data_IF_046406784822
#
_entry.id   IF_046406784822
#
_cell.length_a   1.000
_cell.length_b   1.000
_cell.length_c   1.000
_cell.angle_alpha   90.00
_cell.angle_beta   90.00
_cell.angle_gamma   90.00
#
_symmetry.space_group_name_H-M   'P 1'
#
loop_
_entity.id
_entity.type
_entity.pdbx_description
1 polymer ?
#
# COMPACT_ATOMS: atom_id res chain seq x y z
N UNK A 1 1.63 34.86 -8.32
CA UNK A 1 1.27 34.03 -6.70
C UNK A 1 2.62 33.12 -6.55
N UNK A 2 2.40 33.54 -5.31
CA UNK A 2 3.62 32.37 -4.39
C UNK A 2 2.93 30.95 -4.08
N UNK A 3 3.29 29.94 -4.97
CA UNK A 3 2.51 28.66 -4.15
C UNK A 3 2.27 28.75 -2.44
N UNK A 4 1.13 28.31 -2.42
CA UNK A 4 0.26 28.22 -1.09
C UNK A 4 1.38 27.18 -0.36
N UNK A 5 1.81 27.10 0.32
CA UNK A 5 2.44 25.72 0.99
C UNK A 5 1.54 25.23 1.87
N UNK A 6 1.11 23.93 2.23
CA UNK A 6 0.42 23.39 2.94
C UNK A 6 0.76 23.89 4.52
N UNK A 7 -0.30 24.48 5.46
CA UNK A 7 -0.03 24.46 6.70
C UNK A 7 0.49 22.86 7.07
N UNK A 8 0.93 23.07 8.30
CA UNK A 8 1.83 21.98 8.64
C UNK A 8 0.55 21.25 8.94
N UNK A 9 -0.87 21.48 9.81
CA UNK A 9 -1.63 20.74 9.60
C UNK A 9 -2.55 20.04 8.75
N UNK A 10 -2.36 20.75 7.21
CA UNK A 10 -2.81 20.04 6.28
C UNK A 10 -2.30 19.40 5.50
N UNK A 11 -0.54 19.29 5.76
CA UNK A 11 0.47 17.90 5.38
C UNK A 11 -0.01 16.94 6.29
N UNK A 12 0.24 17.14 7.72
CA UNK A 12 -0.18 16.08 8.47
C UNK A 12 -1.24 15.16 7.87
N UNK A 13 -2.37 15.57 7.44
CA UNK A 13 -3.71 14.94 7.15
C UNK A 13 -3.68 14.31 5.64
N UNK A 14 -2.70 14.64 4.81
CA UNK A 14 -2.89 14.54 3.50
C UNK A 14 -1.62 12.94 3.82
N UNK A 15 -1.48 12.29 4.90
CA UNK A 15 -1.31 11.26 5.40
C UNK A 15 -1.80 10.22 5.76
N UNK A 16 -2.88 10.47 6.33
CA UNK A 16 -3.63 9.44 7.02
C UNK A 16 -4.69 9.09 5.56
N UNK A 17 -4.12 7.45 5.84
CA UNK A 17 -4.99 6.36 5.09
C UNK A 17 -6.38 6.39 5.30
N UNK A 18 -7.30 6.88 5.97
CA UNK A 18 -8.74 7.21 6.54
C UNK A 18 -9.20 8.94 5.90
N UNK A 19 -8.42 9.42 5.44
CA UNK A 19 -8.81 10.55 5.34
C UNK A 19 -9.97 10.88 4.56
N UNK A 20 -11.03 11.52 5.11
CA UNK A 20 -12.01 11.95 4.29
C UNK A 20 -12.69 12.20 2.98
N UNK A 21 -11.56 12.28 2.08
CA UNK A 21 -11.49 12.63 0.84
C UNK A 21 -11.56 11.64 -0.34
N UNK A 22 -11.74 11.89 -1.51
CA UNK A 22 -11.58 11.32 -2.67
C UNK A 22 -10.25 11.52 -3.09
N UNK A 23 -9.25 10.12 -3.68
CA UNK A 23 -8.24 10.46 -3.94
C UNK A 23 -7.70 9.35 -4.72
N UNK A 24 -6.46 9.62 -5.80
CA UNK A 24 -6.23 9.20 -6.84
C UNK A 24 -4.84 8.85 -6.60
N UNK A 25 -4.37 8.08 -6.71
CA UNK A 25 -2.76 7.24 -5.91
C UNK A 25 -1.99 6.89 -7.46
N UNK A 26 -0.59 6.93 -7.88
CA UNK A 26 0.15 6.32 -8.39
C UNK A 26 1.40 5.94 -8.25
N UNK A 27 1.48 4.25 -7.74
CA UNK A 27 2.50 4.05 -7.09
C UNK A 27 3.58 3.22 -8.10
N UNK A 28 4.78 3.37 -8.00
CA UNK A 28 5.40 2.53 -8.53
C UNK A 28 6.80 2.22 -7.64
N UNK A 29 6.97 0.63 -7.65
CA UNK A 29 8.17 0.14 -7.11
C UNK A 29 8.83 -0.37 -8.51
N UNK A 30 10.25 -0.48 -7.85
CA UNK A 30 10.95 -0.92 -8.76
C UNK A 30 12.02 -1.65 -7.65
N UNK A 31 12.05 -3.62 -7.99
CA UNK A 31 12.47 -4.46 -7.26
C UNK A 31 13.43 -5.18 -7.73
N UNK A 32 14.27 -5.45 -7.17
CA UNK A 32 15.62 -5.68 -7.03
C UNK A 32 16.19 -7.09 -6.20
N UNK A 33 17.44 -7.51 -6.62
CA UNK A 33 18.07 -8.95 -5.73
C UNK A 33 16.90 -9.27 -5.32
N UNK A 34 16.80 -9.93 -6.16
CA UNK A 34 15.47 -11.32 -5.62
C UNK A 34 16.28 -12.56 -4.86
N UNK A 35 15.85 -12.78 -3.78
CA UNK A 35 16.40 -14.18 -3.09
C UNK A 35 16.26 -15.34 -3.77
N UNK A 36 17.13 -16.10 -3.99
CA UNK A 36 17.25 -17.30 -4.89
C UNK A 36 17.14 -17.23 -6.03
N UNK A 37 17.32 -15.86 -6.46
CA UNK A 37 17.37 -15.83 -8.41
C UNK A 37 18.80 -15.41 -8.75
N UNK A 38 19.00 -15.23 -10.31
CA UNK A 38 20.10 -15.08 -10.56
C UNK A 38 20.52 -13.58 -10.29
N UNK A 39 21.76 -12.98 -10.18
CA UNK A 39 22.48 -11.63 -10.06
C UNK A 39 21.90 -10.87 -11.25
N UNK A 40 21.06 -9.72 -10.79
CA UNK A 40 20.65 -8.60 -11.18
C UNK A 40 19.46 -9.06 -12.38
N UNK A 41 18.78 -10.01 -11.22
CA UNK A 41 17.10 -10.15 -11.70
C UNK A 41 16.08 -9.29 -11.07
N UNK A 42 15.66 -8.04 -12.12
CA UNK A 42 14.91 -6.82 -11.74
C UNK A 42 13.20 -7.27 -11.73
N UNK A 43 12.46 -6.53 -11.36
CA UNK A 43 11.05 -6.51 -11.25
C UNK A 43 10.51 -4.95 -11.04
N UNK A 44 9.47 -5.13 -11.52
CA UNK A 44 8.39 -3.73 -11.71
C UNK A 44 7.29 -3.66 -11.02
N UNK A 45 6.45 -2.81 -10.56
CA UNK A 45 5.31 -3.12 -9.98
C UNK A 45 4.76 -1.72 -10.02
N UNK A 46 3.42 -1.27 -10.59
CA UNK A 46 2.69 -0.01 -10.79
C UNK A 46 1.61 -0.06 -9.98
N UNK A 47 0.99 0.70 -9.14
CA UNK A 47 -0.39 0.36 -8.77
C UNK A 47 -1.40 1.53 -9.14
N UNK A 48 -2.51 1.58 -9.56
CA UNK A 48 -3.29 2.41 -9.29
C UNK A 48 -4.39 2.37 -8.64
N UNK A 49 -4.34 3.13 -7.80
CA UNK A 49 -5.18 3.60 -6.67
C UNK A 49 -6.42 4.60 -6.16
N UNK A 50 -7.47 3.98 -6.01
CA UNK A 50 -8.55 5.06 -6.22
C UNK A 50 -9.14 5.01 -4.80
N UNK A 51 -9.64 5.87 -4.05
CA UNK A 51 -9.87 6.13 -3.14
C UNK A 51 -11.19 6.80 -2.20
N UNK A 52 -12.22 6.53 -2.41
CA UNK A 52 -13.81 7.28 -1.92
C UNK A 52 -14.40 7.35 -0.47
N UNK A 53 -14.72 8.48 0.11
CA UNK A 53 -15.39 8.08 0.89
C UNK A 53 -17.21 7.79 0.47
N UNK A 54 -17.23 7.26 1.62
CA UNK A 54 -18.85 6.45 1.49
C UNK A 54 -19.89 6.85 3.04
N UNK A 55 -21.11 7.33 3.08
CA UNK A 55 -22.01 7.56 4.09
C UNK A 55 -22.70 6.44 3.75
N UNK A 56 -23.22 6.00 4.52
CA UNK A 56 -24.48 5.38 4.76
C UNK A 56 -25.53 5.54 5.95
N UNK A 57 -26.51 5.81 5.78
CA UNK A 57 -27.14 6.67 7.09
C UNK A 57 -25.96 7.80 7.94
N UNK A 58 -25.78 7.06 9.09
CA UNK A 58 -25.34 7.90 10.63
C UNK A 58 -23.30 7.56 10.72
N UNK A 59 -22.76 6.55 9.39
CA UNK A 59 -22.27 5.82 9.53
C UNK A 59 -20.95 6.16 8.45
N UNK A 60 -19.78 6.40 8.65
CA UNK A 60 -18.52 6.84 7.78
C UNK A 60 -18.08 5.54 6.96
N UNK A 61 -17.73 5.32 5.83
CA UNK A 61 -17.00 4.58 5.08
C UNK A 61 -15.94 4.65 4.34
N UNK A 62 -14.84 4.00 4.00
CA UNK A 62 -13.91 4.13 3.57
C UNK A 62 -13.97 2.82 2.18
N UNK A 63 -13.82 3.30 0.81
CA UNK A 63 -13.92 1.97 -0.11
C UNK A 63 -12.21 2.56 -0.77
N UNK A 64 -11.89 1.72 -1.01
CA UNK A 64 -10.47 1.80 -1.66
C UNK A 64 -10.24 0.83 -3.18
N UNK A 65 -9.96 1.07 -4.45
CA UNK A 65 -9.94 -0.19 -5.40
C UNK A 65 -8.46 0.55 -5.52
N UNK A 66 -7.55 -0.87 -5.91
CA UNK A 66 -6.31 -0.94 -6.88
C UNK A 66 -6.36 -2.42 -7.30
N UNK A 67 -5.43 -1.55 -8.34
CA UNK A 67 -5.36 -2.13 -9.83
C UNK A 67 -3.39 -2.39 -10.08
N UNK A 68 -2.98 -3.60 -10.17
CA UNK A 68 -1.76 -3.29 -10.20
C UNK A 68 -1.50 -4.06 -11.59
N UNK A 69 -0.02 -3.38 -12.03
CA UNK A 69 0.60 -3.49 -13.08
C UNK A 69 1.99 -4.32 -13.00
N UNK A 70 2.15 -5.24 -13.01
CA UNK A 70 3.73 -6.35 -12.57
C UNK A 70 4.25 -6.29 -13.85
N UNK A 71 5.71 -6.33 -13.30
CA UNK A 71 6.50 -7.07 -14.62
C UNK A 71 7.62 -7.78 -13.60
N UNK A 72 7.15 -8.94 -13.54
CA UNK A 72 7.93 -9.88 -12.43
C UNK A 72 8.70 -11.11 -13.05
N UNK A 73 9.99 -11.54 -12.67
CA UNK A 73 10.81 -12.26 -12.87
C UNK A 73 9.69 -13.77 -12.48
N UNK A 74 10.07 -14.82 -13.12
CA UNK A 74 9.45 -15.76 -12.80
C UNK A 74 10.29 -17.25 -13.45
N UNK A 75 10.20 -18.04 -12.40
CA UNK A 75 11.10 -19.29 -12.74
C UNK A 75 12.59 -19.13 -12.33
N UNK A 76 13.28 -19.94 -12.26
CA UNK A 76 14.98 -19.58 -11.74
C UNK A 76 16.00 -19.38 -13.22
N UNK A 77 15.25 -18.66 -14.25
CA UNK A 77 15.92 -18.41 -15.35
C UNK A 77 15.83 -16.82 -15.92
N UNK A 78 15.21 -15.97 -14.56
CA UNK A 78 15.55 -14.20 -15.08
C UNK A 78 14.08 -13.94 -15.94
N UNK A 79 13.35 -14.87 -16.40
CA UNK A 79 12.06 -14.69 -18.12
C UNK A 79 11.34 -13.81 -16.88
N UNK A 80 10.99 -12.80 -17.19
CA UNK A 80 10.15 -11.66 -17.01
C UNK A 80 8.70 -11.47 -17.68
N UNK A 81 7.74 -11.53 -16.67
CA UNK A 81 6.05 -12.20 -17.31
C UNK A 81 5.50 -10.47 -16.91
N UNK A 82 4.91 -9.48 -17.50
CA UNK A 82 4.39 -8.21 -17.68
C UNK A 82 2.75 -8.30 -18.12
N UNK A 83 1.95 -7.74 -16.89
CA UNK A 83 0.50 -7.77 -17.24
C UNK A 83 -0.28 -7.23 -15.95
N UNK A 84 -1.51 -7.13 -15.88
CA UNK A 84 -2.34 -6.84 -14.70
C UNK A 84 -1.95 -8.04 -13.92
N UNK A 85 -2.11 -7.72 -12.60
CA UNK A 85 -2.07 -8.52 -11.28
C UNK A 85 -3.73 -8.72 -10.84
N UNK A 86 -4.11 -9.38 -10.05
CA UNK A 86 -5.15 -9.25 -9.04
C UNK A 86 -5.83 -7.92 -8.78
N UNK A 87 -6.87 -7.65 -8.91
CA UNK A 87 -7.53 -6.32 -8.52
C UNK A 87 -8.21 -6.92 -7.18
N UNK A 88 -7.54 -5.82 -6.48
CA UNK A 88 -8.33 -5.72 -4.97
C UNK A 88 -9.65 -4.16 -4.68
N UNK A 89 -10.11 -5.00 -3.46
CA UNK A 89 -11.22 -3.56 -3.12
C UNK A 89 -11.35 -3.99 -1.80
N UNK A 90 -10.95 -2.69 -1.56
CA UNK A 90 -10.61 -2.73 0.45
C UNK A 90 -12.13 -1.71 0.59
N UNK A 91 -12.89 -2.34 2.03
CA UNK A 91 -13.80 -1.17 2.23
C UNK A 91 -14.53 -1.48 4.07
N UNK A 92 -13.71 0.01 4.60
CA UNK A 92 -13.69 -0.01 5.85
C UNK A 92 -14.61 0.89 6.48
N UNK A 93 -15.51 0.34 7.47
CA UNK A 93 -15.90 1.05 8.50
C UNK A 93 -15.19 2.25 9.07
N UNK A 94 -15.33 3.63 9.24
CA UNK A 94 -14.43 4.43 10.22
C UNK A 94 -15.67 4.10 11.24
N UNK A 95 -14.75 4.42 12.58
CA UNK A 95 -15.54 4.57 14.11
C UNK A 95 -14.65 6.03 14.07
N UNK A 96 -16.34 6.54 15.13
CA UNK A 96 -16.16 8.01 15.53
C UNK A 96 -14.82 7.93 16.62
N UNK A 97 -13.81 8.53 16.61
CA UNK A 97 -12.53 8.96 17.84
C UNK A 97 -12.76 10.13 18.16
N UNK A 98 -11.61 10.22 18.88
CA UNK A 98 -10.73 11.58 19.28
C UNK A 98 -10.19 12.26 17.90
N UNK A 99 -10.41 14.00 17.60
CA UNK A 99 -9.85 14.23 16.74
C UNK A 99 -8.16 14.32 16.74
N UNK A 100 -7.86 14.20 15.48
CA UNK A 100 -6.71 13.24 15.28
C UNK A 100 -6.35 11.85 15.18
N UNK A 101 -7.23 11.59 15.52
CA UNK A 101 -7.18 9.48 16.13
C UNK A 101 -8.15 9.34 14.53
N UNK A 102 -7.69 8.02 13.54
CA UNK A 102 -8.52 7.71 12.60
C UNK A 102 -8.08 6.06 13.20
N UNK A 103 -9.10 5.30 13.30
CA UNK A 103 -9.40 3.83 13.08
C UNK A 103 -10.49 3.41 12.28
N UNK A 104 -10.24 2.46 11.52
CA UNK A 104 -11.14 1.66 11.14
C UNK A 104 -10.88 -0.14 10.69
N UNK A 105 -11.98 -1.18 10.58
CA UNK A 105 -11.86 -2.15 10.29
C UNK A 105 -12.92 -2.58 8.95
N UNK A 106 -12.30 -3.16 8.52
CA UNK A 106 -13.07 -3.35 6.87
C UNK A 106 -12.75 -4.49 6.61
N UNK A 107 -12.97 -5.20 5.44
CA UNK A 107 -13.01 -6.30 4.66
C UNK A 107 -12.16 -6.34 3.27
N UNK A 108 -11.41 -7.18 3.08
CA UNK A 108 -10.14 -6.67 1.75
C UNK A 108 -11.08 -8.11 0.74
N UNK A 109 -11.12 -7.95 -0.27
CA UNK A 109 -12.33 -8.29 -1.40
C UNK A 109 -10.69 -8.16 -2.70
N UNK A 110 -10.16 -9.37 -3.34
CA UNK A 110 -9.30 -9.99 -4.57
C UNK A 110 -10.06 -10.54 -5.14
N UNK A 111 -10.04 -10.06 -6.27
CA UNK A 111 -10.80 -10.88 -7.82
C UNK A 111 -9.55 -11.90 -8.42
N UNK A 112 -9.42 -12.68 -8.61
CA UNK A 112 -8.57 -13.67 -10.06
C UNK A 112 -8.82 -12.71 -11.52
N UNK A 113 -7.86 -11.45 -11.00
CA UNK A 113 -8.35 -10.49 -12.70
C UNK A 113 -6.66 -10.46 -13.47
N UNK A 114 -5.68 -11.57 -12.60
CA UNK A 114 -4.39 -11.23 -13.20
C UNK A 114 -4.58 -12.00 -15.08
N UNK A 115 -3.94 -11.26 -15.98
CA UNK A 115 -3.51 -11.50 -17.38
C UNK A 115 -3.06 -12.26 -17.78
N UNK A 116 -1.89 -13.31 -16.57
CA UNK A 116 -1.43 -14.29 -16.69
C UNK A 116 -1.38 -14.51 -15.40
N UNK A 117 -1.53 -16.11 -15.17
CA UNK A 117 -1.74 -17.18 -14.15
C UNK A 117 -0.60 -16.37 -12.90
N UNK A 118 0.58 -16.41 -13.25
CA UNK A 118 1.82 -16.18 -12.49
C UNK A 118 1.76 -14.80 -11.97
N UNK A 119 1.17 -13.77 -12.56
CA UNK A 119 1.00 -12.71 -12.09
C UNK A 119 -0.45 -12.41 -10.92
N UNK A 120 -0.68 -13.58 -10.78
CA UNK A 120 -1.75 -13.31 -9.59
C UNK A 120 -1.98 -14.95 -8.96
N UNK A 121 -3.51 -14.81 -8.00
CA UNK A 121 -4.06 -16.52 -7.38
C UNK A 121 -4.56 -17.00 -7.85
N UNK A 122 -5.14 -16.52 -9.39
CA UNK A 122 -6.51 -17.87 -9.86
C UNK A 122 -7.09 -17.69 -8.78
N UNK A 123 -7.47 -17.73 -7.61
CA UNK A 123 -8.29 -17.43 -6.91
C UNK A 123 -9.28 -15.96 -6.19
N UNK A 124 -10.53 -16.10 -5.90
CA UNK A 124 -11.01 -14.73 -5.01
C UNK A 124 -10.32 -15.58 -3.72
N UNK A 125 -9.79 -13.92 -3.30
CA UNK A 125 -9.80 -13.75 -1.99
C UNK A 125 -10.33 -13.02 -1.02
N UNK A 126 -10.92 -13.34 -0.02
CA UNK A 126 -11.20 -12.60 1.17
C UNK A 126 -10.47 -12.09 2.87
N UNK A 127 -10.61 -11.00 2.85
CA UNK A 127 -9.44 -10.51 4.12
C UNK A 127 -10.42 -9.51 4.88
N UNK A 128 -9.71 -9.83 6.03
CA UNK A 128 -9.95 -8.23 6.97
C UNK A 128 -9.09 -7.51 7.12
N UNK A 129 -9.00 -6.25 7.49
CA UNK A 129 -8.23 -5.08 7.54
C UNK A 129 -8.53 -4.20 8.98
N UNK A 130 -7.49 -3.82 9.31
CA UNK A 130 -7.89 -2.75 10.55
C UNK A 130 -6.65 -1.40 10.24
N UNK A 131 -7.07 -0.29 9.97
CA UNK A 131 -6.28 0.88 10.11
C UNK A 131 -6.18 1.76 11.37
N UNK A 132 -5.04 2.03 11.87
CA UNK A 132 -5.19 3.10 13.22
C UNK A 132 -3.82 4.04 12.46
N UNK A 133 -4.19 5.42 12.88
CA UNK A 133 -3.93 6.39 12.35
C UNK A 133 -3.50 7.26 13.87
N UNK A 134 -2.73 7.61 13.69
CA UNK A 134 -2.39 8.76 15.20
C UNK A 134 -1.89 10.17 14.32
N UNK A 135 -2.97 11.38 14.27
CA UNK A 135 -2.05 12.35 13.99
C UNK A 135 -2.53 13.70 15.12
N UNK A 136 -2.62 13.32 16.07
CA UNK A 136 -2.84 14.44 17.09
C UNK A 136 -1.59 15.54 17.22
N UNK A 137 -0.25 14.68 17.07
CA UNK A 137 0.83 16.18 16.95
C UNK A 137 0.68 16.39 15.17
N UNK A 138 0.40 17.13 15.35
CA UNK A 138 1.10 18.23 14.00
C UNK A 138 2.39 17.80 13.31
N UNK A 139 3.30 17.87 14.27
CA UNK A 139 5.15 17.04 13.64
C UNK A 139 5.21 15.91 13.78
N UNK A 140 4.35 15.35 14.41
CA UNK A 140 4.62 13.22 14.59
C UNK A 140 3.26 12.46 14.14
N UNK A 141 3.34 11.93 13.29
CA UNK A 141 2.00 11.10 12.94
C UNK A 141 2.64 9.51 12.86
N UNK A 142 1.66 8.55 13.27
CA UNK A 142 1.99 7.08 13.28
C UNK A 142 0.76 6.44 12.95
N UNK A 143 0.99 4.92 12.46
CA UNK A 143 -0.05 4.25 12.60
C UNK A 143 0.23 2.64 12.07
N UNK A 144 -0.69 2.35 11.44
CA UNK A 144 -0.14 0.82 11.17
C UNK A 144 -1.48 0.56 10.19
N UNK A 145 -1.52 -0.13 9.14
CA UNK A 145 -2.38 -0.89 8.60
C UNK A 145 -2.07 -2.62 8.48
N UNK A 146 -3.23 -3.11 9.15
CA UNK A 146 -3.13 -4.76 9.48
C UNK A 146 -3.96 -5.57 8.36
N UNK A 147 -3.36 -6.13 7.29
CA UNK A 147 -4.14 -7.29 6.60
C UNK A 147 -4.07 -8.40 7.04
N UNK A 148 -5.12 -9.48 6.96
CA UNK A 148 -5.21 -10.81 6.87
C UNK A 148 -6.43 -11.43 5.66
N UNK A 149 -5.96 -12.25 4.81
CA UNK A 149 -6.58 -12.68 3.55
C UNK A 149 -6.30 -14.06 3.34
N UNK A 150 -7.79 -14.78 2.73
CA UNK A 150 -7.03 -16.00 2.26
C UNK A 150 -8.07 -16.09 1.09
N UNK A 151 -7.86 -17.25 0.37
CA UNK A 151 -8.47 -17.78 -0.78
C UNK A 151 -10.16 -18.38 -0.44
N UNK A 152 -11.17 -18.11 -1.29
CA UNK A 152 -12.19 -18.87 -0.80
C UNK A 152 -12.50 -19.34 -1.75
N UNK A 153 -13.41 -20.31 -1.75
CA UNK A 153 -13.74 -21.08 -2.76
C UNK A 153 -12.94 -22.17 -3.03
N UNK A 154 -12.99 -23.30 -4.12
CA UNK A 154 -12.10 -24.25 -4.56
C UNK A 154 -10.83 -23.64 -4.93
N UNK A 155 -9.59 -24.24 -4.83
CA UNK A 155 -8.18 -24.51 -5.17
C UNK A 155 -8.09 -24.56 -6.59
N UNK A 156 -7.54 -24.10 -7.66
CA UNK A 156 -6.97 -24.32 -8.59
C UNK A 156 -6.63 -25.87 -9.03
N UNK A 157 -6.31 -26.88 -9.36
CA UNK A 157 -5.46 -27.48 -9.58
C UNK A 157 -4.10 -27.22 -10.16
N UNK A 158 -2.82 -27.59 -9.34
CA UNK A 158 -1.43 -27.43 -8.98
C UNK A 158 -1.45 -25.95 -8.22
N UNK A 159 -2.45 -25.41 -7.99
CA UNK A 159 -2.12 -24.34 -7.57
C UNK A 159 -2.13 -24.07 -5.85
N UNK A 160 -1.65 -23.46 -4.37
CA UNK A 160 -1.18 -23.18 -3.23
C UNK A 160 -2.57 -22.16 -2.77
N UNK A 161 -3.44 -22.64 -1.95
CA UNK A 161 -4.71 -21.71 -1.43
C UNK A 161 -3.64 -20.36 -0.75
N UNK A 162 -3.94 -19.44 -1.23
CA UNK A 162 -3.16 -18.37 -0.50
C UNK A 162 -4.11 -17.98 0.51
N UNK A 163 -3.01 -17.64 1.32
CA UNK A 163 -2.98 -17.40 2.97
C UNK A 163 -2.19 -16.10 3.41
N UNK A 164 -2.81 -14.69 3.43
CA UNK A 164 -1.56 -14.23 3.56
C UNK A 164 -2.00 -12.56 3.90
N UNK A 165 -0.49 -12.47 5.29
CA UNK A 165 -0.79 -11.28 6.32
C UNK A 165 -0.16 -9.94 5.79
N UNK A 166 -0.58 -8.82 5.86
CA UNK A 166 0.29 -7.79 5.50
C UNK A 166 0.10 -7.07 6.85
N UNK A 167 1.09 -6.65 7.82
CA UNK A 167 1.54 -5.79 8.54
C UNK A 167 2.04 -4.25 7.72
N UNK A 168 1.56 -2.71 7.74
CA UNK A 168 2.25 -2.09 7.81
C UNK A 168 2.57 -0.96 8.51
N UNK A 169 3.43 -0.90 8.99
CA UNK A 169 3.65 0.14 10.08
C UNK A 169 3.80 1.72 9.38
N UNK A 170 3.72 2.83 9.70
CA UNK A 170 4.51 4.05 9.17
C UNK A 170 3.91 4.90 10.68
N UNK A 171 5.10 5.57 9.71
CA UNK A 171 5.51 6.96 10.60
C UNK A 171 6.23 7.87 9.79
N UNK A 172 5.52 9.42 10.10
CA UNK A 172 5.35 10.62 9.48
C UNK A 172 6.47 12.09 10.18
N UNK A 173 7.66 12.33 10.09
CA UNK A 173 7.89 13.45 10.76
C UNK A 173 7.98 14.63 9.88
N UNK A 174 7.28 15.75 10.29
CA UNK A 174 7.20 16.97 9.91
C UNK A 174 8.29 18.18 9.47
N UNK A 175 8.65 18.15 8.48
CA UNK A 175 10.08 18.99 8.45
C UNK A 175 9.84 20.65 7.95
N UNK A 176 8.55 21.09 7.94
CA UNK A 176 8.13 21.92 7.60
C UNK A 176 7.55 22.49 5.97
N UNK A 177 7.33 23.53 5.48
CA UNK A 177 6.49 23.94 4.15
C UNK A 177 6.12 22.77 3.26
N UNK A 178 5.49 21.99 4.18
CA UNK A 178 5.12 20.78 3.56
C UNK A 178 5.95 19.78 3.57
N UNK A 179 7.27 20.03 3.41
CA UNK A 179 8.33 18.62 3.43
C UNK A 179 8.23 17.98 4.70
N UNK A 180 7.87 16.26 4.60
CA UNK A 180 8.11 15.88 5.51
C UNK A 180 9.47 14.18 5.45
N UNK A 181 9.53 13.60 6.40
CA UNK A 181 10.68 12.28 6.09
C UNK A 181 9.56 11.19 6.67
N UNK A 182 9.76 10.18 6.99
CA UNK A 182 8.81 8.98 7.68
C UNK A 182 9.53 7.75 7.00
N UNK A 183 8.32 6.78 6.85
CA UNK A 183 8.56 5.10 6.37
C UNK A 183 7.10 4.93 6.75
N UNK A 184 6.77 3.82 5.70
CA UNK A 184 5.35 2.78 5.70
C UNK A 184 5.70 2.01 4.57
N UNK A 185 6.68 0.44 5.06
CA UNK A 185 7.22 -0.66 4.19
C UNK A 185 6.06 -1.25 4.98
N UNK A 186 6.05 -2.46 3.75
CA UNK A 186 4.99 -3.57 4.00
C UNK A 186 5.55 -4.38 4.62
N UNK A 187 5.71 -4.91 5.79
CA UNK A 187 5.63 -6.45 6.11
C UNK A 187 4.82 -7.69 5.84
N UNK A 188 5.30 -8.63 4.89
CA UNK A 188 4.12 -9.51 4.58
C UNK A 188 4.62 -11.38 5.26
N UNK A 189 3.81 -11.88 5.21
CA UNK A 189 3.73 -13.55 5.52
C UNK A 189 2.92 -14.32 5.09
N UNK A 190 3.26 -14.93 3.90
CA UNK A 190 2.50 -16.01 3.53
C UNK A 190 2.51 -17.36 4.07
N UNK A 191 1.18 -17.81 4.97
CA UNK A 191 0.89 -18.58 5.75
C UNK A 191 1.13 -20.06 4.84
N UNK A 192 0.72 -19.72 4.11
CA UNK A 192 0.48 -21.15 2.69
C UNK A 192 2.64 -21.96 2.30
N UNK A 193 3.06 -20.73 2.92
CA UNK A 193 4.31 -21.36 2.36
C UNK A 193 5.41 -21.27 2.95
N UNK A 194 5.10 -20.34 4.20
CA UNK A 194 5.82 -19.67 5.10
C UNK A 194 7.12 -19.13 4.89
N UNK A 195 6.44 -18.01 3.54
CA UNK A 195 7.45 -17.00 3.23
C UNK A 195 7.24 -15.64 3.65
N UNK A 196 8.57 -15.31 3.61
CA UNK A 196 8.21 -13.57 4.39
C UNK A 196 8.99 -12.60 3.67
N UNK A 197 8.84 -11.25 4.06
CA UNK A 197 9.87 -10.00 3.67
C UNK A 197 9.45 -8.65 4.71
N UNK A 198 10.17 -8.48 5.19
CA UNK A 198 10.17 -7.59 6.33
C UNK A 198 11.48 -6.42 5.70
N UNK A 199 10.88 -5.72 5.30
CA UNK A 199 11.94 -4.27 4.60
C UNK A 199 11.56 -2.91 5.87
N UNK A 200 12.87 -2.25 5.90
CA UNK A 200 12.69 -1.13 6.05
C UNK A 200 12.92 -0.22 5.30
N UNK A 201 12.16 1.02 5.56
CA UNK A 201 12.03 1.83 4.76
C UNK A 201 12.29 3.80 5.16
N UNK A 202 12.96 4.20 4.34
CA UNK A 202 13.36 5.90 4.54
C UNK A 202 12.71 6.91 3.49
N UNK A 203 11.67 7.19 4.06
CA UNK A 203 11.12 8.43 3.27
C UNK A 203 10.94 9.79 3.29
N UNK A 204 11.18 10.68 1.87
CA UNK A 204 11.35 11.79 1.83
C UNK A 204 9.76 12.22 0.92
N UNK A 205 9.32 12.93 1.61
CA UNK A 205 7.83 13.55 0.50
C UNK A 205 7.79 15.00 1.03
N UNK A 206 6.60 15.41 -0.13
CA UNK A 206 6.29 16.78 -0.34
C UNK A 206 4.90 16.81 -0.26
N UNK A 207 4.23 17.28 0.78
CA UNK A 207 2.25 18.01 0.56
C UNK A 207 2.64 19.18 -0.40
N UNK A 208 1.88 19.19 -1.05
CA UNK A 208 1.65 20.86 -1.96
C UNK A 208 0.04 20.91 -2.13
N UNK A 209 -0.34 21.58 -1.33
CA UNK A 209 -2.08 22.04 -2.02
C UNK A 209 -2.20 23.37 -2.92
N UNK A 210 -3.03 22.94 -4.34
CA UNK A 210 -3.42 24.52 -4.95
C UNK A 210 -5.06 24.25 -4.42
N UNK A 211 -5.17 24.81 -4.52
CA UNK A 211 -7.11 25.11 -4.30
C UNK A 211 -7.36 23.92 -3.38
N UNK A 212 -8.34 23.22 -3.98
CA UNK A 212 -9.03 21.86 -3.79
C UNK A 212 -8.42 20.33 -3.69
N UNK A 213 -6.66 20.71 -4.73
CA UNK A 213 -6.18 19.63 -4.77
C UNK A 213 -5.23 19.64 -3.87
N UNK A 214 -4.96 18.32 -2.90
CA UNK A 214 -3.61 18.22 -2.39
C UNK A 214 -3.03 17.29 -3.16
N UNK A 215 -1.52 17.56 -3.26
CA UNK A 215 -0.55 16.47 -4.00
C UNK A 215 0.35 16.27 -3.13
N UNK A 216 0.79 14.77 -2.82
CA UNK A 216 1.12 14.15 -1.66
C UNK A 216 2.31 13.52 -2.65
N UNK A 217 3.33 13.45 -3.03
CA UNK A 217 4.56 13.32 -3.88
C UNK A 217 5.96 12.72 -2.97
N UNK A 218 6.40 11.56 -2.99
CA UNK A 218 7.42 10.64 -2.15
C UNK A 218 7.96 10.44 -2.74
N UNK A 219 9.40 9.75 -2.31
CA UNK A 219 9.90 8.33 -2.65
C UNK A 219 11.06 8.13 -1.56
N UNK A 220 10.74 6.72 -1.39
CA UNK A 220 10.86 5.85 -0.19
C UNK A 220 11.61 4.55 -0.40
N UNK A 221 13.41 4.47 -0.43
CA UNK A 221 13.91 3.31 -0.94
C UNK A 221 13.94 2.43 0.34
N UNK A 222 13.83 1.10 0.07
CA UNK A 222 13.60 0.32 1.02
C UNK A 222 14.66 -1.12 0.74
N UNK A 223 15.10 -1.91 2.05
CA UNK A 223 15.68 -2.81 2.52
C UNK A 223 14.87 -4.05 3.51
N UNK A 224 15.00 -5.12 2.44
CA UNK A 224 14.67 -6.21 3.30
C UNK A 224 15.70 -6.14 4.36
N UNK A 225 15.69 -6.23 5.66
CA UNK A 225 15.80 -6.70 7.07
C UNK A 225 15.82 -8.42 7.15
N UNK A 226 14.62 -8.97 6.93
CA UNK A 226 14.67 -10.08 7.21
C UNK A 226 14.07 -10.58 5.63
N UNK A 227 14.10 -11.96 5.08
CA UNK A 227 13.32 -12.33 4.05
C UNK A 227 13.63 -13.65 4.08
N UNK A 228 12.36 -14.62 3.92
CA UNK A 228 12.53 -16.39 3.74
C UNK A 228 11.54 -16.75 2.39
N UNK A 229 12.28 -17.47 1.79
CA UNK A 229 11.95 -17.85 0.43
C UNK A 229 12.35 -17.36 -1.03
N UNK A 230 12.03 -17.66 -1.84
CA UNK A 230 12.77 -17.16 -3.00
C UNK A 230 11.43 -16.42 -4.13
N UNK A 231 12.31 -15.32 -4.28
CA UNK A 231 11.40 -14.56 -5.13
C UNK A 231 11.23 -12.78 -4.49
N UNK A 232 11.82 -13.09 -3.44
CA UNK A 232 11.73 -11.77 -2.16
C UNK A 232 12.76 -10.74 -2.66
N UNK A 233 12.25 -9.45 -3.09
CA UNK A 233 13.09 -8.59 -3.12
C UNK A 233 13.85 -7.97 -1.74
N UNK A 234 14.89 -7.87 -1.96
CA UNK A 234 15.85 -7.60 -1.35
C UNK A 234 16.07 -5.34 -1.04
N UNK A 235 16.11 -5.59 -2.23
CA UNK A 235 15.85 -3.64 -2.56
C UNK A 235 14.39 -3.19 -2.93
N UNK A 236 13.55 -2.61 -2.86
CA UNK A 236 12.78 -1.95 -3.45
C UNK A 236 12.05 -0.42 -3.12
N UNK A 237 12.99 0.26 -3.99
CA UNK A 237 12.40 1.97 -4.44
C UNK A 237 11.31 1.89 -4.68
N UNK A 238 10.75 2.48 -3.85
CA UNK A 238 8.82 3.11 -3.93
C UNK A 238 9.20 4.46 -4.53
N UNK A 239 8.75 4.79 -4.84
CA UNK A 239 7.67 6.48 -5.03
C UNK A 239 6.25 6.76 -5.53
N UNK A 240 5.65 7.16 -5.27
CA UNK A 240 4.37 7.32 -5.51
C UNK A 240 3.84 8.93 -5.18
N UNK A 241 3.00 9.39 -6.26
CA UNK A 241 1.94 10.52 -6.34
C UNK A 241 0.80 10.29 -5.64
N UNK A 242 0.17 11.20 -4.52
CA UNK A 242 -1.09 10.88 -4.30
C UNK A 242 -2.10 12.33 -4.21
N UNK A 243 -3.01 12.19 -4.80
CA UNK A 243 -4.01 13.60 -5.10
C UNK A 243 -5.11 13.19 -4.29
N UNK A 244 -5.65 14.42 -3.55
CA UNK A 244 -6.42 14.12 -2.67
C UNK A 244 -7.66 15.93 -3.38
N UNK A 245 -8.50 15.21 -3.29
CA UNK A 245 -10.01 16.34 -3.82
C UNK A 245 -10.87 16.43 -2.72
N UNK A 246 -11.33 18.13 -2.05
CA UNK A 246 -11.49 17.92 -1.52
C UNK A 246 -13.35 18.68 -2.22
#
# INVERSE_FOLDING_TARGET
>A
MLPNFASADGAADANDPLADVRAFNIQGYYLSDFSGMPDSTDGYQAILRYAQPLTFGDTNWLMRASVPYNSLPVGGGGTTISGIGDIDVFLAYQFDTKPGISFGIGTQLVAPTASDDRLGADQWQLGVANVYFNGTSPKFQWGYLLIYRTGVGSTPAGRTRPEVGAFQPFWFYQLGKGWYTGGAPIWTYDFATDNYNVPFGLRLGKVHQNGKVTANYFVEPQWSLASRGNGQPEFQPYAAVNLQFR
#
